data_IF_662979651827
#
_entry.id   IF_662979651827
#
_cell.length_a   1.000
_cell.length_b   1.000
_cell.length_c   1.000
_cell.angle_alpha   90.00
_cell.angle_beta   90.00
_cell.angle_gamma   90.00
#
_symmetry.space_group_name_H-M   'P 1'
#
loop_
_entity.id
_entity.type
_entity.pdbx_description
1 polymer ?
#
# COMPACT_ATOMS: atom_id res chain seq x y z
N UNK A 1 -25.15 -18.43 16.43
CA UNK A 1 -25.38 -17.28 17.36
C UNK A 1 -23.83 -16.38 16.95
N UNK A 2 -23.73 -15.16 17.20
CA UNK A 2 -23.07 -13.90 16.72
C UNK A 2 -22.20 -13.86 17.98
N UNK A 3 -21.31 -14.32 18.69
CA UNK A 3 -20.53 -13.72 19.46
C UNK A 3 -19.34 -12.49 19.17
N UNK A 4 -19.81 -11.46 20.15
CA UNK A 4 -18.75 -10.41 19.79
C UNK A 4 -17.31 -10.09 20.71
N UNK A 5 -16.16 -10.31 20.28
CA UNK A 5 -15.03 -10.50 21.03
C UNK A 5 -14.19 -8.91 20.95
N UNK A 6 -13.68 -8.40 21.81
CA UNK A 6 -13.01 -7.16 22.38
C UNK A 6 -12.00 -7.43 22.35
N UNK A 7 -10.57 -7.30 21.57
CA UNK A 7 -8.99 -7.88 21.60
C UNK A 7 -8.61 -6.45 21.77
N UNK A 8 -7.32 -6.42 22.58
CA UNK A 8 -6.56 -4.75 22.96
C UNK A 8 -4.86 -5.30 23.00
N UNK A 9 -4.60 -4.67 21.96
CA UNK A 9 -3.01 -4.72 21.85
C UNK A 9 -2.53 -3.58 21.17
N UNK A 10 -1.28 -3.58 21.73
CA UNK A 10 -0.34 -2.30 21.34
C UNK A 10 0.26 -2.22 20.19
N UNK A 11 -0.02 -3.46 19.27
CA UNK A 11 0.78 -3.25 18.24
C UNK A 11 -0.89 -3.10 16.81
N UNK A 12 -0.74 -2.46 16.32
CA UNK A 12 -1.16 -2.38 14.82
C UNK A 12 -1.53 -3.27 14.00
N UNK A 13 -0.36 -4.04 13.58
CA UNK A 13 -0.51 -5.55 12.89
C UNK A 13 -1.14 -6.34 13.53
N UNK A 14 -1.13 -6.50 14.24
CA UNK A 14 -2.12 -7.45 15.31
C UNK A 14 -3.75 -6.62 15.31
N UNK A 15 -3.91 -5.97 15.78
CA UNK A 15 -5.39 -4.97 15.20
C UNK A 15 -5.94 -5.22 13.51
N UNK A 16 -4.73 -4.78 12.31
CA UNK A 16 -5.47 -4.87 11.17
C UNK A 16 -5.62 -6.41 11.13
N UNK A 17 -4.71 -7.52 11.30
CA UNK A 17 -4.75 -8.85 10.59
C UNK A 17 -6.19 -9.33 11.63
N UNK A 18 -6.37 -8.82 12.96
CA UNK A 18 -7.67 -9.85 13.59
C UNK A 18 -8.92 -8.99 13.74
N UNK A 19 -8.61 -7.30 13.13
CA UNK A 19 -10.06 -6.45 13.62
C UNK A 19 -10.70 -6.54 12.66
N UNK A 20 -12.10 -6.51 12.94
CA UNK A 20 -13.28 -6.62 11.57
C UNK A 20 -13.08 -4.91 11.82
N UNK A 21 -12.93 -4.43 13.13
CA UNK A 21 -13.00 -2.61 13.48
C UNK A 21 -11.93 -2.35 14.41
N UNK A 22 -11.00 -1.45 14.28
CA UNK A 22 -10.36 -0.99 15.27
C UNK A 22 -10.42 0.20 15.91
N UNK A 23 -10.47 0.37 17.17
CA UNK A 23 -11.22 1.65 17.82
C UNK A 23 -9.59 2.13 18.16
N UNK A 24 -8.74 3.14 17.54
CA UNK A 24 -7.28 3.94 18.38
C UNK A 24 -7.25 4.82 18.95
N UNK A 25 -6.71 4.54 20.46
CA UNK A 25 -7.03 5.61 21.43
C UNK A 25 -5.72 6.12 21.83
N UNK A 26 -5.90 7.72 22.35
CA UNK A 26 -4.41 8.40 22.93
C UNK A 26 -4.67 7.82 24.57
N UNK A 27 -4.05 8.37 24.95
CA UNK A 27 -3.76 8.90 26.68
C UNK A 27 -4.95 9.02 27.48
N UNK A 28 -5.20 9.28 28.04
CA UNK A 28 -6.92 9.46 29.09
C UNK A 28 -7.74 8.99 28.24
N UNK A 29 -7.82 7.54 27.25
CA UNK A 29 -9.10 6.98 26.64
C UNK A 29 -9.39 7.62 25.72
N UNK A 30 -8.85 8.49 24.99
CA UNK A 30 -9.63 9.43 24.05
C UNK A 30 -9.64 8.63 22.28
N UNK A 31 -10.85 8.51 21.91
CA UNK A 31 -10.80 8.06 20.78
C UNK A 31 -9.69 9.30 19.54
N UNK A 32 -8.70 8.14 19.16
CA UNK A 32 -8.27 9.06 18.22
C UNK A 32 -8.33 8.72 16.55
N UNK A 33 -9.16 7.62 16.69
CA UNK A 33 -9.69 6.87 15.43
C UNK A 33 -10.57 5.56 15.40
N UNK A 34 -11.81 5.91 14.54
CA UNK A 34 -12.60 4.48 15.44
C UNK A 34 -13.37 3.81 13.49
N UNK A 35 -12.21 3.25 13.05
CA UNK A 35 -12.84 2.15 11.78
C UNK A 35 -12.67 1.35 11.30
N UNK A 36 -12.16 0.50 10.10
CA UNK A 36 -12.24 -0.29 9.74
C UNK A 36 -10.84 -0.42 9.23
N UNK A 37 -10.17 -1.26 9.48
CA UNK A 37 -8.21 -1.39 8.83
C UNK A 37 -8.20 -0.97 8.13
N UNK A 38 -8.74 -1.16 6.73
CA UNK A 38 -7.98 -0.16 5.50
C UNK A 38 -8.14 1.10 5.36
N UNK A 39 -9.40 1.51 5.63
CA UNK A 39 -9.79 2.68 6.15
C UNK A 39 -8.47 3.88 7.25
N UNK A 40 -7.88 3.14 8.28
CA UNK A 40 -7.23 3.66 9.56
C UNK A 40 -5.75 4.14 8.56
N UNK A 41 -5.37 3.01 7.62
CA UNK A 41 -4.12 2.62 6.77
C UNK A 41 -4.13 3.51 5.98
N UNK A 42 -5.29 3.79 4.90
CA UNK A 42 -5.30 4.31 3.84
C UNK A 42 -5.72 6.00 4.42
N UNK A 43 -6.58 5.74 5.36
CA UNK A 43 -7.33 7.73 5.39
C UNK A 43 -7.23 7.53 7.10
N UNK A 44 -5.75 8.10 7.66
CA UNK A 44 -5.56 8.36 9.02
C UNK A 44 -6.58 9.68 9.19
N UNK A 45 -7.21 9.76 9.95
CA UNK A 45 -8.22 10.86 10.65
C UNK A 45 -7.14 11.93 11.42
N UNK A 46 -5.37 11.38 11.63
CA UNK A 46 -4.86 12.92 12.07
C UNK A 46 -3.73 12.62 12.29
N UNK A 47 -2.84 13.80 12.17
CA UNK A 47 -1.21 13.20 12.39
C UNK A 47 -0.46 12.16 13.77
N UNK A 48 -1.58 12.26 14.42
CA UNK A 48 -1.40 11.28 15.34
C UNK A 48 -1.52 9.88 15.16
N UNK A 49 -2.66 10.03 14.82
CA UNK A 49 -2.80 8.53 13.87
C UNK A 49 -1.45 8.37 12.81
N UNK A 50 -1.31 9.13 12.12
CA UNK A 50 -0.17 9.05 11.27
C UNK A 50 1.24 7.97 11.65
N UNK A 51 0.95 8.97 13.00
CA UNK A 51 2.87 8.62 13.31
C UNK A 51 2.75 7.85 14.18
N UNK A 52 1.80 7.04 15.05
CA UNK A 52 1.02 5.46 15.21
C UNK A 52 1.53 4.35 14.63
N UNK A 53 0.61 4.81 13.59
CA UNK A 53 1.31 3.46 12.00
C UNK A 53 3.10 3.95 11.90
N UNK A 54 3.77 4.73 12.81
CA UNK A 54 4.56 4.77 12.11
C UNK A 54 5.63 5.17 10.60
N UNK A 55 7.07 4.98 11.08
CA UNK A 55 7.85 5.17 9.84
C UNK A 55 7.75 3.98 8.69
N UNK A 56 6.71 3.45 8.81
CA UNK A 56 6.64 1.58 8.06
C UNK A 56 5.52 2.58 6.88
N UNK A 57 4.76 3.81 6.71
CA UNK A 57 3.97 3.83 6.38
C UNK A 57 4.07 3.65 4.72
N UNK A 58 5.36 3.88 4.49
CA UNK A 58 5.97 3.71 2.65
C UNK A 58 5.55 2.35 2.59
N UNK A 59 6.61 1.23 2.93
CA UNK A 59 6.30 -0.27 3.33
C UNK A 59 5.05 -0.62 3.48
N UNK A 60 4.24 -0.19 4.24
CA UNK A 60 2.66 -0.65 4.56
C UNK A 60 1.71 -0.10 3.38
N UNK A 61 2.03 0.73 2.94
CA UNK A 61 1.39 1.19 1.49
C UNK A 61 1.75 0.51 0.47
N UNK A 62 3.34 0.46 0.26
CA UNK A 62 3.44 -0.23 -0.93
C UNK A 62 2.98 -1.92 -0.88
N UNK A 63 2.87 -2.74 0.59
CA UNK A 63 2.24 -3.83 0.48
C UNK A 63 0.70 -4.03 0.64
N UNK A 64 -0.20 -3.43 0.37
CA UNK A 64 -1.46 -2.82 -0.01
C UNK A 64 -1.62 -2.42 -1.17
N UNK A 65 -0.82 -1.84 -1.51
CA UNK A 65 -1.35 -1.05 -2.90
C UNK A 65 -0.82 -1.90 -4.65
N UNK A 66 -1.77 -2.16 -5.26
CA UNK A 66 -1.12 -3.30 -6.66
C UNK A 66 -0.54 -2.56 -7.37
N UNK A 67 0.08 -3.13 -8.70
CA UNK A 67 0.20 -2.30 -10.03
C UNK A 67 -0.76 -1.72 -10.31
N UNK A 68 -0.65 -0.35 -10.71
CA UNK A 68 -1.69 0.38 -11.34
C UNK A 68 -0.92 0.01 -13.28
N UNK A 69 -1.28 -1.08 -14.33
CA UNK A 69 -1.04 -1.12 -15.67
C UNK A 69 -0.94 0.23 -16.37
N UNK A 70 -1.33 1.73 -15.51
CA UNK A 70 -1.11 2.74 -16.89
C UNK A 70 0.03 3.12 -16.46
N UNK A 71 0.97 2.83 -15.53
CA UNK A 71 2.27 3.47 -14.91
C UNK A 71 3.69 2.65 -15.47
N UNK A 72 3.06 1.70 -16.19
CA UNK A 72 4.16 0.75 -16.81
C UNK A 72 4.77 1.07 -17.73
N UNK A 73 6.80 0.94 -18.23
CA UNK A 73 6.92 1.40 -19.40
C UNK A 73 6.82 0.36 -20.04
N UNK A 74 6.59 0.78 -21.14
CA UNK A 74 6.68 -0.48 -22.54
C UNK A 74 7.77 -0.57 -23.62
N UNK A 75 8.82 -1.48 -23.43
CA UNK A 75 9.49 -0.98 -24.14
C UNK A 75 9.46 -1.93 -25.76
N UNK A 76 10.02 -1.04 -26.98
CA UNK A 76 9.34 -1.32 -28.71
C UNK A 76 9.18 -3.21 -28.52
N UNK A 77 10.36 -3.89 -27.72
CA UNK A 77 10.28 -5.42 -27.64
C UNK A 77 9.97 -6.05 -27.11
N UNK A 78 8.94 -6.04 -25.74
CA UNK A 78 8.52 -7.04 -24.86
C UNK A 78 9.90 -7.30 -23.72
N UNK A 79 9.35 -7.69 -22.80
CA UNK A 79 10.20 -8.02 -21.77
C UNK A 79 11.98 -8.62 -21.96
N UNK A 80 12.76 -7.77 -21.58
CA UNK A 80 13.92 -8.48 -21.74
C UNK A 80 14.19 -10.46 -21.08
N UNK A 81 14.70 -10.68 -21.79
CA UNK A 81 15.23 -12.01 -21.09
C UNK A 81 15.16 -12.80 -19.90
N UNK A 82 15.60 -11.85 -18.80
CA UNK A 82 16.13 -12.25 -17.98
C UNK A 82 15.16 -11.24 -16.43
N UNK A 83 13.64 -10.87 -17.44
CA UNK A 83 12.93 -10.02 -16.04
C UNK A 83 12.68 -10.90 -15.65
N UNK A 84 12.68 -10.49 -14.20
CA UNK A 84 11.43 -11.23 -13.10
C UNK A 84 10.36 -11.24 -13.71
N UNK A 85 9.65 -12.46 -13.29
CA UNK A 85 8.12 -12.18 -14.21
C UNK A 85 7.55 -12.04 -12.67
N UNK A 86 6.53 -10.83 -12.96
CA UNK A 86 5.12 -10.41 -11.91
C UNK A 86 3.94 -10.70 -12.18
N UNK A 87 2.67 -11.65 -11.49
CA UNK A 87 1.32 -10.84 -11.96
C UNK A 87 0.89 -9.41 -11.69
N UNK A 88 0.33 -8.73 -12.49
CA UNK A 88 -0.56 -7.64 -12.12
C UNK A 88 -1.24 -7.81 -10.80
N UNK A 89 -1.45 -8.93 -10.35
CA UNK A 89 -2.26 -8.30 -9.00
C UNK A 89 -1.29 -8.57 -7.51
N UNK A 90 0.18 -8.64 -7.97
CA UNK A 90 1.17 -8.59 -6.88
C UNK A 90 1.06 -6.90 -6.06
N UNK A 91 1.70 -7.09 -4.73
CA UNK A 91 1.80 -5.83 -4.38
C UNK A 91 2.89 -5.11 -5.19
N UNK A 92 2.58 -3.91 -4.60
CA UNK A 92 3.99 -2.99 -5.05
C UNK A 92 5.53 -3.48 -4.28
N UNK A 93 5.41 -3.65 -3.04
CA UNK A 93 6.68 -4.79 -1.93
C UNK A 93 7.05 -5.78 -3.25
N UNK A 94 6.03 -6.54 -3.72
CA UNK A 94 6.83 -7.44 -4.52
C UNK A 94 7.12 -7.81 -5.75
N UNK A 95 6.55 -6.43 -6.68
CA UNK A 95 7.17 -5.87 -7.66
C UNK A 95 8.59 -4.96 -7.48
N UNK A 96 8.54 -4.38 -6.13
CA UNK A 96 10.50 -3.85 -6.35
C UNK A 96 11.28 -5.08 -5.70
N UNK A 97 10.77 -6.24 -5.16
CA UNK A 97 11.61 -6.94 -4.35
C UNK A 97 12.24 -7.83 -6.00
N UNK A 98 11.08 -8.05 -6.60
CA UNK A 98 11.44 -8.59 -8.20
C UNK A 98 12.66 -7.62 -8.66
N UNK A 99 11.82 -6.30 -8.91
CA UNK A 99 12.49 -5.92 -9.91
C UNK A 99 14.10 -5.24 -9.23
N UNK A 100 14.51 -5.65 -8.30
CA UNK A 100 15.79 -5.54 -7.29
C UNK A 100 16.98 -6.61 -7.71
N UNK A 101 16.02 -7.82 -8.15
CA UNK A 101 16.92 -9.08 -8.57
C UNK A 101 16.87 -8.96 -9.93
N UNK A 102 16.55 -8.11 -10.75
CA UNK A 102 17.43 -7.81 -12.58
C UNK A 102 18.34 -6.86 -12.27
N UNK A 103 19.10 -7.07 -12.83
CA UNK A 103 20.14 -6.08 -13.46
C UNK A 103 19.64 -4.95 -13.93
N UNK A 104 18.26 -4.97 -14.66
CA UNK A 104 18.22 -3.68 -15.41
C UNK A 104 17.30 -3.17 -14.35
N UNK A 105 16.92 -3.40 -13.23
CA UNK A 105 15.90 -2.56 -12.20
C UNK A 105 14.96 -2.70 -12.69
N UNK A 106 14.35 -3.63 -13.53
CA UNK A 106 12.83 -3.44 -13.85
C UNK A 106 12.17 -5.44 -13.22
N UNK A 107 10.82 -4.99 -13.46
CA UNK A 107 9.96 -6.86 -13.48
C UNK A 107 9.03 -6.87 -14.48
N UNK A 108 9.44 -7.60 -15.38
CA UNK A 108 7.84 -7.63 -16.34
C UNK A 108 6.62 -8.64 -16.03
N UNK A 109 5.79 -7.69 -16.15
CA UNK A 109 4.61 -7.79 -15.36
C UNK A 109 3.42 -7.99 -16.66
N UNK A 110 2.80 -9.12 -15.85
CA UNK A 110 1.83 -10.44 -16.81
C UNK A 110 0.48 -10.02 -15.88
N UNK A 111 -0.67 -10.12 -16.26
CA UNK A 111 -2.14 -10.46 -16.30
C UNK A 111 -2.31 -12.02 -17.20
N UNK A 112 -2.62 -13.32 -16.38
CA UNK A 112 -2.09 -14.27 -17.38
C UNK A 112 -0.80 -14.72 -17.91
N UNK A 113 -0.94 -15.01 -19.03
CA UNK A 113 0.26 -15.20 -20.26
C UNK A 113 0.10 -13.50 -21.12
N UNK A 114 -0.74 -12.62 -20.94
CA UNK A 114 -0.38 -11.09 -21.57
C UNK A 114 0.58 -10.34 -20.58
N UNK A 115 1.87 -10.23 -21.55
CA UNK A 115 2.66 -9.15 -21.26
C UNK A 115 1.82 -7.83 -20.91
N UNK A 116 1.92 -6.56 -20.24
CA UNK A 116 1.31 -5.77 -20.14
C UNK A 116 2.63 -4.19 -20.07
N UNK A 117 3.95 -4.71 -19.71
CA UNK A 117 4.62 -3.73 -19.58
C UNK A 117 5.66 -3.97 -18.48
N UNK A 118 6.68 -3.27 -18.21
CA UNK A 118 7.81 -3.15 -17.15
C UNK A 118 7.41 -2.59 -16.07
N UNK A 119 7.54 -2.82 -14.89
CA UNK A 119 7.44 -2.10 -13.11
C UNK A 119 9.03 -1.61 -13.46
N UNK A 120 8.90 -0.47 -13.31
CA UNK A 120 10.21 0.26 -12.76
C UNK A 120 9.93 1.22 -11.39
N UNK A 121 11.20 1.92 -10.82
CA UNK A 121 11.07 3.05 -9.95
C UNK A 121 9.76 3.84 -10.25
N UNK A 122 10.25 4.47 -11.74
CA UNK A 122 8.82 5.57 -12.16
C UNK A 122 7.59 4.70 -12.02
N UNK A 123 7.63 3.63 -12.28
CA UNK A 123 5.98 2.87 -11.89
C UNK A 123 5.84 2.93 -10.75
N UNK A 124 6.64 2.65 -9.87
CA UNK A 124 6.50 2.43 -8.48
C UNK A 124 6.11 4.14 -7.72
N UNK A 125 6.56 5.42 -8.14
CA UNK A 125 6.07 6.52 -7.94
C UNK A 125 5.25 6.97 -8.41
N UNK A 126 4.80 7.21 -9.54
CA UNK A 126 3.26 7.28 -9.98
C UNK A 126 2.53 6.32 -9.31
N UNK A 127 2.10 4.53 -9.11
CA UNK A 127 1.33 4.58 -8.51
C UNK A 127 1.31 4.74 -7.46
N UNK A 128 1.88 5.01 -6.46
CA UNK A 128 2.29 5.58 -4.92
C UNK A 128 1.38 7.14 -4.82
N UNK A 129 1.85 7.96 -6.20
CA UNK A 129 1.14 8.99 -6.16
C UNK A 129 0.03 9.31 -6.27
N UNK A 130 -0.56 8.45 -7.87
CA UNK A 130 -1.76 8.22 -7.72
C UNK A 130 -2.99 7.98 -6.69
N UNK A 131 -2.55 6.65 -5.96
CA UNK A 131 -3.08 6.10 -4.81
C UNK A 131 -3.10 7.22 -3.88
N UNK A 132 -2.31 8.50 -3.69
CA UNK A 132 -2.20 9.61 -2.60
C UNK A 132 -3.28 10.28 -2.90
N UNK A 133 -3.24 10.80 -4.42
CA UNK A 133 -4.33 11.86 -4.34
C UNK A 133 -5.98 11.05 -4.90
N UNK A 134 -6.20 10.31 -5.39
CA UNK A 134 -7.55 9.74 -5.01
C UNK A 134 -7.99 8.93 -3.24
N UNK A 135 -6.92 9.44 -2.30
CA UNK A 135 -7.53 10.02 -0.73
C UNK A 135 -6.73 11.17 -0.28
N UNK A 136 -6.56 12.27 -1.21
CA UNK A 136 -6.15 13.59 -0.07
C UNK A 136 -7.46 14.30 0.22
N UNK A 137 -6.96 14.84 1.99
CA UNK A 137 -7.59 15.27 2.63
C UNK A 137 -7.55 16.59 1.72
N UNK A 138 -9.16 17.64 1.65
CA UNK A 138 -8.82 19.02 1.21
C UNK A 138 -8.03 19.43 2.35
N UNK A 139 -7.15 20.50 1.80
CA UNK A 139 -6.19 21.36 2.06
C UNK A 139 -6.44 22.33 3.19
N UNK A 140 -6.22 22.12 4.21
CA UNK A 140 -6.62 23.04 5.67
C UNK A 140 -5.82 24.20 5.80
N UNK A 141 -5.66 24.96 4.45
CA UNK A 141 -5.16 26.29 4.44
C UNK A 141 -6.09 27.11 4.95
N UNK A 142 -6.12 27.69 6.02
CA UNK A 142 -7.18 28.38 6.85
C UNK A 142 -6.81 29.06 8.21
N UNK A 143 -5.37 29.51 8.65
CA UNK A 143 -6.09 30.56 9.18
C UNK A 143 -4.45 31.61 8.84
#
# INVERSE_FOLDING_TARGET
MRKTVVFVTHDIDEAVTVGDRICLMKMQAQIAQYDTPERIVIHPASEYVSEFLGRERLARRMSVVRIDPKTLEHPDGGPARDEPRVPLSSSLTDALAAALTSPTERAAVFDGDRYLGDFTATSLLESLRRASAEGGIPDAAGV
#
